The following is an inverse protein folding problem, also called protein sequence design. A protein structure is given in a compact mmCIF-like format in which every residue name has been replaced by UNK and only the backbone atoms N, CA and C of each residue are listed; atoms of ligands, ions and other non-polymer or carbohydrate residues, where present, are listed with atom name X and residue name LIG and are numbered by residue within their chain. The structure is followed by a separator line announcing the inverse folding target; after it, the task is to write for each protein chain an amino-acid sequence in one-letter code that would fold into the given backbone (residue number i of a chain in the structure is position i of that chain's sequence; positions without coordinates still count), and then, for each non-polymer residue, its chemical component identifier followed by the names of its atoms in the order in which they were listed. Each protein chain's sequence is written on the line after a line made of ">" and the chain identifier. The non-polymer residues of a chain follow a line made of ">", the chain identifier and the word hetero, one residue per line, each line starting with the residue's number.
data_IF_369779394398
#
_entry.id   IF_369779394398
#
_cell.length_a   1.000
_cell.length_b   1.000
_cell.length_c   1.000
_cell.angle_alpha   90.00
_cell.angle_beta   90.00
_cell.angle_gamma   90.00
#
_symmetry.space_group_name_H-M   'P 1'
#
loop_
_entity.id
_entity.type
_entity.pdbx_description
1 polymer ?
#
# COMPACT_ATOMS: atom_id res chain seq x y z
N UNK A 1 -6.76 -13.23 -19.67
CA UNK A 1 -5.48 -12.62 -18.70
C UNK A 1 -6.20 -11.40 -17.47
N UNK A 2 -6.33 -12.09 -16.55
CA UNK A 2 -6.77 -11.17 -15.14
C UNK A 2 -5.74 -10.59 -14.15
N UNK A 3 -5.04 -9.32 -14.38
CA UNK A 3 -4.05 -8.95 -14.06
C UNK A 3 -4.73 -7.79 -13.46
N UNK A 4 -5.75 -7.62 -12.82
CA UNK A 4 -6.41 -6.84 -12.00
C UNK A 4 -5.86 -7.10 -10.07
N UNK A 5 -5.50 -8.64 -10.04
CA UNK A 5 -5.08 -8.49 -8.67
C UNK A 5 -4.02 -9.08 -9.42
N UNK A 6 -2.37 -8.78 -8.75
CA UNK A 6 -1.33 -9.90 -9.33
C UNK A 6 -1.13 -11.44 -8.66
N UNK A 7 -3.01 -11.57 -8.41
CA UNK A 7 -3.35 -12.73 -7.74
C UNK A 7 -4.70 -13.54 -8.89
N UNK A 8 -4.33 -14.48 -9.86
CA UNK A 8 -5.07 -14.48 -10.93
C UNK A 8 -6.42 -15.53 -9.88
N UNK A 9 -7.78 -14.66 -10.32
CA UNK A 9 -8.70 -15.45 -9.38
C UNK A 9 -9.06 -16.43 -9.92
N UNK A 10 -9.88 -17.58 -9.34
CA UNK A 10 -10.09 -18.97 -10.18
C UNK A 10 -11.66 -18.70 -10.27
N UNK A 11 -12.72 -18.06 -10.10
CA UNK A 11 -13.90 -17.95 -9.93
C UNK A 11 -14.53 -17.82 -11.04
N UNK A 12 -15.97 -18.62 -11.80
CA UNK A 12 -16.09 -18.73 -13.47
C UNK A 12 -16.41 -16.63 -13.45
N UNK A 13 -17.41 -16.55 -12.33
CA UNK A 13 -17.53 -14.60 -13.26
C UNK A 13 -16.28 -13.74 -13.15
N UNK A 14 -15.39 -14.47 -12.60
CA UNK A 14 -14.12 -13.53 -12.75
C UNK A 14 -13.39 -13.44 -14.60
N UNK A 15 -13.90 -14.94 -14.78
CA UNK A 15 -13.49 -15.09 -16.43
C UNK A 15 -14.18 -14.11 -17.27
N UNK A 16 -14.97 -13.23 -17.14
CA UNK A 16 -16.09 -11.95 -17.97
C UNK A 16 -15.42 -10.62 -17.47
N UNK A 17 -14.77 -10.63 -16.55
CA UNK A 17 -13.99 -9.22 -15.81
C UNK A 17 -12.79 -9.14 -16.24
N UNK A 18 -12.92 -8.67 -18.10
CA UNK A 18 -11.69 -8.32 -18.63
C UNK A 18 -11.07 -6.42 -18.26
N UNK A 19 -10.30 -6.31 -17.59
CA UNK A 19 -9.26 -5.26 -17.04
C UNK A 19 -8.35 -5.15 -18.42
N UNK A 20 -9.19 -4.12 -19.35
CA UNK A 20 -8.08 -3.84 -20.32
C UNK A 20 -7.66 -2.12 -20.24
N UNK A 21 -7.50 -2.23 -18.70
CA UNK A 21 -6.65 -0.64 -18.70
C UNK A 21 -6.62 0.67 -19.15
N UNK A 22 -8.22 1.24 -19.36
CA UNK A 22 -8.77 2.15 -19.98
C UNK A 22 -9.07 2.93 -18.38
N UNK A 23 -9.35 4.34 -18.86
CA UNK A 23 -10.09 5.22 -17.39
C UNK A 23 -10.95 4.30 -16.64
N UNK A 24 -11.95 3.86 -17.19
CA UNK A 24 -12.55 2.98 -16.86
C UNK A 24 -12.36 2.23 -15.21
N UNK A 25 -10.92 1.41 -16.02
CA UNK A 25 -10.99 0.53 -15.06
C UNK A 25 -10.04 0.99 -13.81
N UNK A 26 -9.20 2.10 -13.86
CA UNK A 26 -8.80 3.13 -13.20
C UNK A 26 -9.58 3.36 -11.89
N UNK A 27 -10.57 4.22 -12.53
CA UNK A 27 -11.75 4.64 -11.36
C UNK A 27 -12.48 3.27 -10.67
N UNK A 28 -12.88 2.44 -11.44
CA UNK A 28 -13.10 1.21 -10.83
C UNK A 28 -12.28 0.45 -9.83
N UNK A 29 -11.58 0.65 -9.85
CA UNK A 29 -10.09 0.10 -8.80
C UNK A 29 -10.13 1.15 -7.68
N UNK A 30 -9.76 2.20 -7.93
CA UNK A 30 -9.78 3.07 -6.92
C UNK A 30 -11.60 2.75 -6.67
N UNK A 31 -12.83 2.89 -6.70
CA UNK A 31 -13.98 2.54 -6.18
C UNK A 31 -13.87 1.14 -5.38
N UNK A 32 -12.98 0.49 -5.93
CA UNK A 32 -13.41 -0.96 -5.23
C UNK A 32 -12.41 -1.25 -4.15
N UNK A 33 -11.30 -0.33 -3.76
CA UNK A 33 -10.33 -0.20 -2.81
C UNK A 33 -11.00 0.47 -1.69
N UNK A 34 -11.86 1.50 -1.89
CA UNK A 34 -12.66 2.40 -1.02
C UNK A 34 -13.57 1.38 -0.65
N UNK A 35 -14.57 0.42 -1.15
CA UNK A 35 -14.92 -0.20 -0.85
C UNK A 35 -14.84 -1.44 -0.27
N UNK A 36 -13.72 -1.78 0.09
CA UNK A 36 -13.07 -2.55 0.84
C UNK A 36 -12.66 -2.10 2.35
N UNK A 37 -12.28 -1.08 2.67
CA UNK A 37 -12.54 0.04 3.37
C UNK A 37 -13.92 0.00 3.95
N UNK A 38 -14.40 0.16 3.32
CA UNK A 38 -16.19 0.77 3.92
C UNK A 38 -17.07 -0.99 4.35
N UNK A 39 -16.56 -1.83 3.72
CA UNK A 39 -16.90 -3.41 4.21
C UNK A 39 -16.06 -4.19 5.12
N UNK A 40 -15.01 -3.26 5.53
CA UNK A 40 -14.16 -3.87 6.47
C UNK A 40 -14.62 -3.34 8.07
N UNK A 41 -15.37 -3.56 8.44
CA UNK A 41 -16.13 -3.27 9.50
C UNK A 41 -17.60 -4.13 9.72
N UNK A 42 -17.31 -4.95 9.42
CA UNK A 42 -17.89 -6.43 8.90
C UNK A 42 -16.71 -7.49 9.24
N UNK A 43 -16.45 -8.29 10.20
CA UNK A 43 -15.86 -9.38 10.56
C UNK A 43 -16.02 -10.39 9.41
N UNK A 44 -17.18 -10.87 8.74
CA UNK A 44 -17.34 -11.44 8.13
C UNK A 44 -17.02 -10.83 6.41
N UNK A 45 -16.68 -10.11 6.26
CA UNK A 45 -16.49 -9.41 5.15
C UNK A 45 -14.82 -9.29 5.11
N UNK A 46 -14.31 -9.22 6.15
CA UNK A 46 -12.48 -9.62 6.57
C UNK A 46 -11.98 -11.02 6.14
N UNK A 47 -12.78 -11.78 6.87
CA UNK A 47 -12.78 -13.12 6.62
C UNK A 47 -12.62 -13.42 5.14
N UNK A 48 -13.47 -13.10 4.33
CA UNK A 48 -13.85 -13.18 2.54
C UNK A 48 -12.66 -12.68 2.31
N UNK A 49 -11.96 -11.28 2.86
CA UNK A 49 -10.92 -10.46 2.06
C UNK A 49 -9.76 -11.23 2.30
N UNK A 50 -9.16 -11.62 3.20
CA UNK A 50 -8.14 -12.66 3.82
C UNK A 50 -7.71 -13.81 3.40
N UNK A 51 -9.70 -14.30 3.06
CA UNK A 51 -9.31 -15.61 1.86
C UNK A 51 -8.75 -15.52 0.51
N UNK A 52 -9.31 -14.07 -0.06
CA UNK A 52 -9.09 -13.54 -1.57
C UNK A 52 -7.78 -13.00 -1.49
N UNK A 53 -6.84 -13.21 -0.31
CA UNK A 53 -5.50 -12.49 -0.36
C UNK A 53 -5.80 -11.13 -0.66
N UNK A 54 -6.18 -10.20 0.30
CA UNK A 54 -6.48 -8.68 -0.15
C UNK A 54 -5.52 -7.62 -0.01
N UNK A 55 -4.65 -8.49 1.27
CA UNK A 55 -3.26 -7.62 2.24
C UNK A 55 -2.27 -7.86 1.15
N UNK A 56 -2.12 -9.09 0.00
CA UNK A 56 -1.15 -9.52 -0.78
C UNK A 56 -1.30 -8.75 -1.62
N UNK A 57 -2.20 -8.30 -2.00
CA UNK A 57 -2.73 -8.09 -3.55
C UNK A 57 -3.33 -6.18 -3.35
N UNK A 58 -2.99 -5.55 -2.40
CA UNK A 58 -2.85 -4.24 -1.63
C UNK A 58 -1.15 -4.25 -1.46
N UNK A 59 -0.66 -4.90 -0.64
CA UNK A 59 1.55 -4.68 -0.80
C UNK A 59 2.22 -5.00 -1.75
N UNK A 60 1.10 -4.77 -3.00
CA UNK A 60 1.68 -5.38 -4.76
C UNK A 60 2.65 -4.18 -5.03
N UNK A 61 1.57 -3.08 -4.39
CA UNK A 61 1.75 -1.50 -4.83
C UNK A 61 2.51 -0.79 -3.80
N UNK A 62 2.94 -1.19 -3.06
CA UNK A 62 3.85 -0.65 -1.60
C UNK A 62 5.45 -1.23 -1.89
N UNK A 63 5.90 -0.42 -2.95
CA UNK A 63 7.04 -0.38 -3.54
C UNK A 63 7.86 0.94 -4.35
N UNK A 64 8.76 1.09 -4.41
CA UNK A 64 9.59 2.34 -4.90
C UNK A 64 8.87 2.45 -6.51
N UNK A 65 8.65 3.83 -6.86
CA UNK A 65 7.91 4.03 -8.06
C UNK A 65 9.01 4.58 -9.30
N UNK A 66 10.15 4.07 -9.30
CA UNK A 66 11.45 3.95 -10.15
C UNK A 66 11.64 2.87 -11.00
N UNK A 67 10.86 1.74 -10.93
CA UNK A 67 10.95 0.63 -11.99
C UNK A 67 9.40 0.71 -12.73
N UNK A 68 9.47 2.14 -13.54
CA UNK A 68 8.24 1.98 -13.97
C UNK A 68 8.02 0.33 -14.86
N UNK A 69 7.01 0.11 -13.86
CA UNK A 69 5.97 -1.74 -14.64
C UNK A 69 5.86 -0.66 -16.22
N UNK A 70 6.34 -1.64 -17.01
CA UNK A 70 5.66 -0.60 -18.29
C UNK A 70 4.54 -0.75 -18.79
N UNK A 71 3.82 -1.85 -18.19
CA UNK A 71 2.53 -1.79 -18.97
C UNK A 71 1.13 -1.86 -18.52
N UNK A 72 0.90 -1.15 -17.42
CA UNK A 72 -0.47 -0.64 -16.79
C UNK A 72 -0.96 0.37 -16.59
N UNK A 73 -0.09 1.15 -15.52
CA UNK A 73 -0.40 2.43 -15.19
C UNK A 73 0.38 3.34 -15.56
N UNK A 74 -0.04 4.79 -15.88
CA UNK A 74 0.99 5.65 -15.93
C UNK A 74 1.84 6.47 -14.61
N UNK A 75 2.68 6.87 -14.56
CA UNK A 75 3.19 6.88 -13.18
C UNK A 75 2.47 8.00 -12.09
N UNK A 76 1.54 8.82 -12.85
CA UNK A 76 0.65 9.69 -11.54
C UNK A 76 -0.56 8.63 -11.58
N UNK A 77 -1.12 7.74 -12.38
CA UNK A 77 -1.98 6.96 -12.16
C UNK A 77 -1.47 5.44 -10.79
N UNK A 78 -0.48 5.10 -11.29
CA UNK A 78 0.30 3.90 -10.43
C UNK A 78 0.72 4.99 -8.77
N UNK A 79 0.94 6.16 -8.42
CA UNK A 79 1.24 7.13 -7.58
C UNK A 79 -0.19 6.83 -6.50
N UNK A 80 -1.30 7.34 -7.77
CA UNK A 80 -2.82 7.68 -7.01
C UNK A 80 -2.88 6.29 -6.49
N UNK A 81 -2.62 5.17 -6.74
CA UNK A 81 -3.33 4.40 -6.42
C UNK A 81 -2.55 3.43 -5.53
N UNK A 82 -0.90 3.47 -5.56
CA UNK A 82 0.02 3.63 -4.02
C UNK A 82 -0.68 4.32 -3.02
N UNK A 83 -1.30 5.26 -3.41
CA UNK A 83 -1.26 6.35 -1.55
C UNK A 83 -2.49 5.84 -1.37
N UNK A 84 -3.44 5.51 -2.27
CA UNK A 84 -4.88 4.73 -2.15
C UNK A 84 -4.63 3.47 -1.41
N UNK A 85 -3.89 2.29 -1.78
CA UNK A 85 -4.12 1.22 -0.96
C UNK A 85 -3.31 1.33 0.19
N UNK A 86 -1.93 2.25 0.15
CA UNK A 86 -1.40 2.38 1.87
C UNK A 86 -2.54 2.72 2.81
N UNK A 87 -3.14 3.88 2.30
CA UNK A 87 -4.82 4.74 3.17
C UNK A 87 -5.32 3.32 3.48
N UNK A 88 -5.85 2.40 2.69
CA UNK A 88 -6.50 1.05 3.09
C UNK A 88 -6.09 0.54 3.76
N UNK A 89 -4.56 -0.09 3.64
CA UNK A 89 -4.01 -0.90 4.39
C UNK A 89 -3.80 -0.27 6.07
N UNK A 90 -3.97 1.18 6.25
CA UNK A 90 -3.68 1.73 7.26
C UNK A 90 -5.24 0.98 8.63
N UNK A 91 -6.33 0.68 7.57
CA UNK A 91 -7.65 0.12 8.48
C UNK A 91 -7.28 -1.12 8.21
N UNK A 92 -7.28 -1.42 7.20
CA UNK A 92 -7.23 -3.59 7.16
C UNK A 92 -6.03 -3.81 7.06
N UNK A 93 -4.53 -3.57 7.18
CA UNK A 93 -4.05 -4.03 8.03
C UNK A 93 -4.10 -4.61 9.44
N UNK A 94 -4.55 -3.97 10.90
CA UNK A 94 -4.60 -4.08 12.16
C UNK A 94 -5.37 -5.54 11.91
N UNK A 95 -6.42 -5.62 11.08
CA UNK A 95 -8.13 -6.39 11.52
C UNK A 95 -7.37 -8.06 10.45
N UNK A 96 -5.97 -8.15 9.70
CA UNK A 96 -5.49 -9.11 9.09
C UNK A 96 -4.46 -9.50 9.76
N UNK A 97 -3.62 -9.09 10.91
CA UNK A 97 -2.73 -9.57 11.54
C UNK A 97 -1.28 -11.02 10.41
N UNK A 98 -2.17 -12.09 10.63
CA UNK A 98 -1.48 -12.80 10.50
C UNK A 98 -1.04 -12.37 8.75
N UNK A 99 -2.22 -12.26 8.36
CA UNK A 99 -1.93 -12.12 6.50
C UNK A 99 -0.74 -10.94 6.20
N UNK A 100 -0.68 -9.81 7.12
CA UNK A 100 0.32 -9.01 7.25
C UNK A 100 1.25 -9.42 7.60
N UNK A 101 1.79 -10.63 8.58
CA UNK A 101 3.50 -10.68 8.77
C UNK A 101 3.57 -11.46 7.87
N UNK A 102 2.54 -12.23 6.91
CA UNK A 102 2.91 -13.59 5.87
C UNK A 102 3.04 -12.38 4.63
N UNK A 103 2.77 -11.47 4.25
CA UNK A 103 3.34 -10.67 3.35
C UNK A 103 4.70 -9.90 3.47
N UNK A 104 5.37 -10.21 4.56
CA UNK A 104 6.14 -9.40 5.01
C UNK A 104 6.21 -7.41 5.54
N UNK A 105 4.70 -7.20 6.21
CA UNK A 105 4.53 -5.88 5.89
C UNK A 105 5.38 -4.84 6.18
N UNK A 106 5.94 -5.07 7.57
CA UNK A 106 6.95 -4.14 8.28
C UNK A 106 8.16 -4.12 7.06
N UNK A 107 8.87 -5.14 6.80
CA UNK A 107 9.79 -4.77 5.49
C UNK A 107 9.45 -4.04 4.28
N UNK A 108 8.39 -4.58 3.73
CA UNK A 108 8.12 -3.91 3.03
C UNK A 108 7.82 -2.31 2.99
N UNK A 109 6.98 -1.75 3.92
CA UNK A 109 6.94 -0.35 4.50
C UNK A 109 8.00 0.27 4.68
N UNK A 110 9.46 -0.34 5.36
CA UNK A 110 10.37 -0.09 5.48
C UNK A 110 11.33 0.34 4.86
N UNK A 111 11.15 -0.64 3.52
CA UNK A 111 11.91 -0.44 2.16
C UNK A 111 11.56 0.88 1.22
N UNK A 112 9.99 0.99 1.26
CA UNK A 112 9.36 1.77 0.80
C UNK A 112 9.78 3.24 1.57
N UNK A 113 10.04 3.38 3.02
CA UNK A 113 10.32 4.70 3.35
C UNK A 113 11.63 4.60 3.47
N UNK A 114 12.65 3.82 3.13
CA UNK A 114 13.89 4.15 2.62
C UNK A 114 13.80 4.64 1.41
N UNK A 115 13.47 4.20 0.72
CA UNK A 115 13.32 5.08 -0.92
C UNK A 115 13.04 6.81 -0.70
N UNK A 116 11.46 6.72 0.16
CA UNK A 116 11.03 8.15 0.42
C UNK A 116 12.26 9.29 0.43
N UNK A 117 12.95 8.62 1.58
CA UNK A 117 14.51 9.40 2.28
C UNK A 117 15.10 9.71 1.43
N UNK A 118 15.73 8.99 0.92
CA UNK A 118 16.37 8.66 -0.72
C UNK A 118 16.53 10.63 -1.31
N UNK A 119 18.00 11.30 -1.73
CA UNK A 119 18.19 12.10 -2.20
C UNK A 119 17.73 12.37 -3.85
N UNK A 120 16.96 11.11 -4.24
CA UNK A 120 16.69 10.97 -5.57
C UNK A 120 15.55 11.51 -5.82
N UNK A 121 15.65 12.44 -7.11
CA UNK A 121 14.69 13.24 -7.43
C UNK A 121 13.16 12.28 -8.23
N UNK A 122 12.15 12.70 -7.44
CA UNK A 122 10.34 11.87 -7.91
C UNK A 122 9.84 12.81 -8.19
N UNK A 123 9.56 12.52 -9.59
CA UNK A 123 8.62 13.51 -10.25
C UNK A 123 7.22 13.34 -9.85
N UNK A 124 6.84 13.32 -8.27
CA UNK A 124 5.55 12.72 -8.28
C UNK A 124 4.24 13.92 -8.46
N UNK A 125 3.39 13.86 -8.81
CA UNK A 125 2.22 14.18 -9.81
C UNK A 125 1.42 14.91 -8.88
N UNK A 126 1.29 14.78 -7.71
CA UNK A 126 0.49 15.72 -6.97
C UNK A 126 -1.17 15.30 -6.51
N UNK A 127 -1.60 14.10 -7.51
CA UNK A 127 -2.66 13.89 -8.35
C UNK A 127 -3.17 12.87 -6.92
N UNK A 128 -3.60 13.38 -6.30
CA UNK A 128 -4.84 12.82 -5.72
C UNK A 128 -5.75 13.54 -4.36
N UNK A 129 -6.67 12.93 -3.95
CA UNK A 129 -7.35 14.00 -2.68
C UNK A 129 -6.53 13.08 -1.29
N UNK A 130 -5.67 12.12 -1.37
CA UNK A 130 -4.31 11.76 -0.34
C UNK A 130 -3.25 12.15 -0.79
N UNK A 131 -3.11 12.86 -1.68
CA UNK A 131 -1.69 13.68 -2.21
C UNK A 131 -1.37 15.08 -1.61
N UNK A 132 -1.43 14.70 0.01
CA UNK A 132 -1.39 16.30 0.80
C UNK A 132 -0.07 16.50 0.66
N UNK A 133 1.03 16.94 -0.04
CA UNK A 133 2.47 16.54 -0.21
C UNK A 133 3.12 17.86 -1.60
N UNK A 134 1.80 18.03 -2.31
CA UNK A 134 2.45 19.12 -3.33
C UNK A 134 3.51 18.01 -4.55
N UNK A 135 3.14 18.68 -5.61
CA UNK A 135 4.13 17.71 -6.93
C UNK A 135 6.35 17.67 -6.53
N UNK A 136 6.53 16.43 -7.21
CA UNK A 136 8.18 16.16 -6.92
C UNK A 136 9.06 15.92 -5.88
N UNK A 137 7.56 14.94 -5.22
CA UNK A 137 8.38 14.74 -3.66
C UNK A 137 7.15 13.59 -3.21
N UNK A 138 8.18 12.91 -2.48
CA UNK A 138 7.84 11.48 -2.00
C UNK A 138 6.76 11.69 -0.43
N UNK A 139 6.47 12.93 -0.08
CA UNK A 139 6.12 13.03 1.39
C UNK A 139 4.90 12.48 1.70
N UNK A 140 3.96 12.27 0.50
CA UNK A 140 2.49 11.60 0.75
C UNK A 140 2.74 10.14 1.41
N UNK A 141 3.61 9.47 0.19
CA UNK A 141 4.34 7.98 0.82
C UNK A 141 4.89 7.61 2.03
N UNK A 142 5.97 8.64 2.27
CA UNK A 142 6.23 8.91 3.79
C UNK A 142 5.38 8.62 4.66
N UNK A 143 4.55 10.09 5.02
CA UNK A 143 3.30 9.74 5.98
C UNK A 143 2.40 8.70 6.21
N UNK A 144 1.93 7.77 5.06
CA UNK A 144 1.14 6.93 4.45
C UNK A 144 2.19 5.65 5.21
N UNK A 145 3.35 5.66 5.52
CA UNK A 145 4.21 4.52 5.41
C UNK A 145 4.23 4.65 7.52
N UNK A 146 4.45 6.29 7.70
CA UNK A 146 4.37 6.04 9.07
C UNK A 146 3.17 5.69 9.53
N UNK A 147 2.06 6.49 9.07
CA UNK A 147 0.74 6.19 9.75
C UNK A 147 0.13 4.86 9.27
N UNK A 148 1.04 3.91 8.45
CA UNK A 148 0.28 1.96 8.79
C UNK A 148 1.50 1.41 9.81
N UNK A 149 2.83 2.02 9.36
CA UNK A 149 3.82 1.68 10.68
C UNK A 149 2.99 1.60 11.87
N UNK A 150 2.57 2.69 12.48
CA UNK A 150 1.89 3.57 13.95
C UNK A 150 0.43 2.63 14.09
N UNK A 151 -0.17 2.33 13.08
CA UNK A 151 -1.46 1.63 12.87
C UNK A 151 -1.23 -0.05 13.53
N UNK A 152 -0.10 -0.67 12.57
CA UNK A 152 0.39 -1.44 13.05
C UNK A 152 0.89 -1.91 14.60
N UNK A 153 1.14 -1.04 14.80
CA UNK A 153 1.82 -0.63 16.42
C UNK A 153 0.90 -0.79 17.75
N UNK A 154 0.10 -0.01 17.12
CA UNK A 154 -1.21 -0.03 18.45
C UNK A 154 -1.84 -1.26 17.86
N UNK A 155 -1.99 -2.18 17.54
CA UNK A 155 -2.32 -3.45 17.65
C UNK A 155 -1.76 -4.33 18.77
N UNK A 156 -0.66 -3.85 19.74
CA UNK A 156 -0.02 -4.28 20.54
C UNK A 156 0.63 -5.29 20.15
N UNK A 157 0.54 -6.36 19.02
CA UNK A 157 0.74 -7.41 18.66
C UNK A 157 2.61 -7.65 18.65
N UNK A 158 2.59 -8.85 19.60
CA UNK A 158 4.18 -9.20 20.03
C UNK A 158 4.89 -9.53 18.56
N UNK A 159 4.34 -10.09 17.91
CA UNK A 159 5.07 -10.41 16.97
C UNK A 159 5.58 -9.79 15.88
N UNK A 160 4.35 -8.87 15.25
CA UNK A 160 4.75 -7.57 14.79
C UNK A 160 5.40 -6.54 15.19
N UNK A 161 5.45 -6.44 16.86
CA UNK A 161 6.47 -5.31 17.56
C UNK A 161 7.95 -5.87 17.15
N UNK A 162 7.95 -7.36 17.35
CA UNK A 162 9.36 -7.60 17.52
C UNK A 162 9.70 -7.91 15.96
N UNK A 163 9.17 -8.13 14.80
CA UNK A 163 9.92 -8.21 13.61
C UNK A 163 9.94 -6.64 13.31
N UNK A 164 9.43 -6.02 13.59
CA UNK A 164 9.74 -4.20 13.56
C UNK A 164 10.90 -4.08 14.13
N UNK A 165 11.20 -4.37 15.15
CA UNK A 165 12.41 -4.31 16.32
C UNK A 165 13.79 -4.65 15.49
N UNK A 166 13.62 -5.82 14.98
CA UNK A 166 14.33 -6.88 14.20
C UNK A 166 14.42 -6.18 13.40
N UNK A 167 13.96 -5.55 12.34
CA UNK A 167 13.95 -4.84 10.78
C UNK A 167 15.01 -3.29 10.94
N UNK A 168 15.35 -3.05 12.34
CA UNK A 168 16.07 -1.89 12.66
C UNK A 168 15.03 -0.35 12.79
N UNK A 169 13.67 -0.48 12.33
CA UNK A 169 12.76 0.60 12.29
C UNK A 169 12.99 1.68 13.30
N UNK A 170 13.49 1.70 14.41
CA UNK A 170 13.73 2.90 15.37
C UNK A 170 14.92 3.37 15.00
N UNK A 171 16.13 2.81 14.73
CA UNK A 171 17.27 3.44 13.89
C UNK A 171 16.74 4.17 12.30
N UNK A 172 15.71 3.83 11.37
CA UNK A 172 15.27 4.42 10.55
C UNK A 172 14.10 5.56 10.57
N UNK A 173 13.30 5.54 11.42
CA UNK A 173 12.58 6.45 12.15
C UNK A 173 13.70 7.76 12.32
N UNK A 174 14.31 7.39 13.51
CA UNK A 174 15.02 8.36 14.24
C UNK A 174 15.72 9.20 12.93
N UNK A 175 16.75 8.43 12.32
CA UNK A 175 17.29 8.72 10.94
C UNK A 175 16.62 9.97 10.26
N UNK A 176 14.93 9.44 9.99
CA UNK A 176 13.79 10.11 9.15
C UNK A 176 13.68 11.65 9.93
N UNK A 177 13.80 11.91 11.28
CA UNK A 177 13.43 12.57 11.97
C UNK A 177 15.01 13.90 12.20
N UNK A 178 16.25 13.11 12.72
CA UNK A 178 17.20 14.05 12.49
C UNK A 178 17.96 14.20 11.10
N UNK A 179 17.45 13.32 10.33
CA UNK A 179 18.22 13.73 8.65
C UNK A 179 17.27 14.98 7.97
N UNK A 180 16.15 15.25 8.22
CA UNK A 180 15.24 16.36 7.73
C UNK A 180 15.73 17.73 7.52
N UNK A 181 16.49 18.09 8.19
CA UNK A 181 17.27 19.63 8.11
C UNK A 181 18.27 19.49 7.29
N UNK A 182 17.68 19.82 5.70
CA UNK A 182 18.63 20.17 4.45
C UNK A 182 17.69 20.74 3.35
#
# INVERSE_FOLDING_TARGET
>A
MVVACLVKSRHYLAQYLKFEQYHEDFEFKKLLISAMVAMSKDPTAIQIMSSARLLLSLFSYVKANDTLLPDLWTPSQFEELQLQCLSALCTIAPLCINDYMTCQGNNRLLLLLDWCIGQGDYGGHGNSYHADGGRGNKRAQMRHCLRLLRSMCSTEDEAVLQDLCDQGAISQITGTWLGGVG
#
